data_IF_718373985879
#
_entry.id   IF_718373985879
#
_cell.length_a   1.000
_cell.length_b   1.000
_cell.length_c   1.000
_cell.angle_alpha   90.00
_cell.angle_beta   90.00
_cell.angle_gamma   90.00
#
_symmetry.space_group_name_H-M   'P 1'
#
loop_
_entity.id
_entity.type
_entity.pdbx_description
1 polymer ?
#
# COMPACT_ATOMS: atom_id res chain seq x y z
N UNK A 1 54.20 10.51 23.29
CA UNK A 1 52.68 10.70 23.09
C UNK A 1 52.42 10.34 21.90
N UNK A 2 51.45 9.43 22.14
CA UNK A 2 50.78 8.86 20.85
C UNK A 2 49.59 8.98 20.72
N UNK A 3 49.11 10.28 20.07
CA UNK A 3 47.88 10.24 19.74
C UNK A 3 46.86 9.37 18.97
N UNK A 4 45.93 8.67 18.79
CA UNK A 4 44.43 7.79 19.35
C UNK A 4 43.93 8.96 18.17
N UNK A 5 44.15 8.98 16.85
CA UNK A 5 42.78 9.05 15.70
C UNK A 5 41.91 8.24 16.26
N UNK A 6 41.17 9.01 16.42
CA UNK A 6 39.48 8.51 16.34
C UNK A 6 38.98 8.55 14.68
N UNK A 7 38.80 7.16 14.84
CA UNK A 7 37.86 7.16 13.26
C UNK A 7 36.76 7.57 13.28
N UNK A 8 36.82 8.35 12.55
CA UNK A 8 35.20 9.19 11.88
C UNK A 8 34.79 8.14 11.27
N UNK A 9 33.97 7.32 12.17
CA UNK A 9 33.14 6.58 11.18
C UNK A 9 32.25 6.90 10.25
N UNK A 10 32.22 6.97 8.89
CA UNK A 10 31.75 7.07 8.08
C UNK A 10 30.71 6.74 7.95
N UNK A 11 29.30 7.59 8.33
CA UNK A 11 27.91 7.26 8.35
C UNK A 11 27.26 6.69 6.78
N UNK A 12 27.64 5.38 6.97
CA UNK A 12 26.83 4.58 6.02
C UNK A 12 25.33 4.30 6.05
N UNK A 13 24.46 4.06 4.70
CA UNK A 13 23.17 3.94 4.96
C UNK A 13 23.01 2.47 5.95
N UNK A 14 22.32 2.77 7.41
CA UNK A 14 22.19 1.77 8.06
C UNK A 14 20.98 1.34 7.95
N UNK A 15 19.96 0.13 8.31
CA UNK A 15 18.91 -0.53 8.59
C UNK A 15 18.66 -1.58 7.23
N UNK A 16 17.78 -1.70 6.59
CA UNK A 16 17.61 -2.15 5.44
C UNK A 16 17.86 -1.57 4.36
N UNK A 17 18.95 -2.06 3.39
CA UNK A 17 19.83 -1.54 2.62
C UNK A 17 19.56 -1.98 1.08
N UNK A 18 19.78 -1.79 -0.05
CA UNK A 18 20.17 -2.33 -1.52
C UNK A 18 20.99 -2.63 -1.55
N UNK A 19 21.65 -3.87 -2.01
CA UNK A 19 22.34 -4.69 -2.56
C UNK A 19 24.02 -4.15 -2.93
N UNK A 20 25.28 -3.95 -2.53
CA UNK A 20 26.28 -3.11 -3.31
C UNK A 20 26.39 -3.79 -4.43
N UNK A 21 26.86 -3.13 -5.28
CA UNK A 21 27.57 -3.33 -7.00
C UNK A 21 28.87 -2.73 -6.65
N UNK A 22 29.52 -3.00 -7.88
CA UNK A 22 30.62 -2.25 -8.51
C UNK A 22 30.53 -0.94 -8.49
N UNK A 23 29.84 -0.62 -8.74
CA UNK A 23 28.85 1.12 -9.07
C UNK A 23 28.43 1.63 -7.48
N UNK A 24 28.48 0.93 -6.42
CA UNK A 24 27.90 1.41 -4.86
C UNK A 24 26.21 0.74 -4.95
N UNK A 25 25.77 1.18 -4.09
CA UNK A 25 24.23 0.33 -4.16
C UNK A 25 22.97 1.53 -5.01
N UNK A 26 22.81 0.82 -5.62
CA UNK A 26 21.62 1.02 -7.36
C UNK A 26 20.52 0.13 -7.13
N UNK A 27 19.67 1.31 -6.67
CA UNK A 27 17.94 0.99 -6.99
C UNK A 27 17.44 0.27 -8.66
N UNK A 28 18.22 0.89 -9.76
CA UNK A 28 18.44 0.57 -11.20
C UNK A 28 18.65 -0.87 -11.38
N UNK A 29 19.99 -1.40 -10.46
CA UNK A 29 20.52 -2.37 -10.94
C UNK A 29 19.42 -3.93 -10.40
N UNK A 30 18.81 -3.31 -8.79
CA UNK A 30 17.90 -4.33 -8.39
C UNK A 30 16.72 -4.18 -9.16
N UNK A 31 15.83 -3.16 -9.65
CA UNK A 31 14.63 -2.81 -10.41
C UNK A 31 14.87 -3.85 -11.53
N UNK A 32 15.96 -3.80 -12.31
CA UNK A 32 16.15 -4.77 -13.50
C UNK A 32 16.25 -6.23 -13.42
N UNK A 33 16.88 -6.44 -11.91
CA UNK A 33 17.46 -7.94 -11.68
C UNK A 33 15.71 -8.43 -11.43
N UNK A 34 14.94 -8.00 -10.15
CA UNK A 34 14.06 -8.30 -9.60
C UNK A 34 13.01 -8.39 -10.82
N UNK A 35 12.45 -7.55 -11.58
CA UNK A 35 11.05 -7.98 -12.97
C UNK A 35 12.34 -8.80 -13.91
N UNK A 36 13.72 -8.82 -14.41
CA UNK A 36 14.20 -10.38 -14.88
C UNK A 36 13.46 -11.43 -14.14
N UNK A 37 13.86 -11.66 -13.09
CA UNK A 37 14.16 -12.84 -12.08
C UNK A 37 12.22 -13.24 -12.32
N UNK A 38 11.36 -12.48 -11.64
CA UNK A 38 9.76 -12.80 -11.96
C UNK A 38 10.11 -12.98 -13.29
N UNK A 39 10.00 -12.30 -14.24
CA UNK A 39 9.75 -13.21 -15.42
C UNK A 39 9.68 -14.22 -16.46
N UNK A 40 11.59 -14.89 -15.52
CA UNK A 40 11.87 -15.81 -15.89
C UNK A 40 11.13 -16.45 -16.60
N UNK A 41 10.70 -17.30 -15.61
CA UNK A 41 9.77 -18.70 -15.23
C UNK A 41 8.81 -18.46 -16.45
N UNK A 42 8.12 -17.57 -16.85
CA UNK A 42 6.68 -17.06 -17.59
C UNK A 42 7.22 -16.44 -18.93
N UNK A 43 8.23 -15.57 -18.86
CA UNK A 43 8.45 -15.15 -20.04
C UNK A 43 9.50 -15.03 -20.32
N UNK A 44 10.60 -16.08 -20.80
CA UNK A 44 11.98 -15.57 -21.18
C UNK A 44 12.77 -14.53 -21.43
N UNK A 45 11.69 -13.96 -23.02
CA UNK A 45 12.34 -12.62 -23.65
C UNK A 45 11.62 -11.48 -23.15
N UNK A 46 11.10 -11.16 -22.59
CA UNK A 46 10.74 -10.58 -20.91
C UNK A 46 11.51 -9.98 -20.06
N UNK A 47 12.31 -11.13 -19.70
CA UNK A 47 13.37 -11.27 -18.71
C UNK A 47 14.56 -10.67 -19.06
N UNK A 48 14.97 -11.20 -20.57
CA UNK A 48 16.55 -10.75 -20.88
C UNK A 48 15.97 -9.38 -21.12
N UNK A 49 14.68 -8.67 -21.65
CA UNK A 49 14.69 -7.50 -22.17
C UNK A 49 14.61 -6.58 -20.79
N UNK A 50 14.30 -7.38 -19.88
CA UNK A 50 14.52 -6.12 -18.25
C UNK A 50 16.04 -6.27 -17.95
N UNK A 51 16.82 -7.48 -17.99
CA UNK A 51 18.08 -7.42 -17.59
C UNK A 51 19.10 -6.58 -18.25
N UNK A 52 18.54 -6.41 -20.05
CA UNK A 52 19.64 -5.30 -20.94
C UNK A 52 19.03 -3.90 -21.31
N UNK A 53 18.27 -3.73 -19.98
CA UNK A 53 17.17 -1.99 -20.30
C UNK A 53 18.77 -1.30 -19.89
N UNK A 54 19.26 -0.93 -21.02
CA UNK A 54 20.18 0.44 -20.54
C UNK A 54 19.28 1.63 -19.55
N UNK A 55 18.47 1.82 -19.89
CA UNK A 55 17.38 3.40 -19.87
C UNK A 55 16.77 3.13 -18.77
N UNK A 56 16.91 2.62 -17.63
CA UNK A 56 15.56 1.69 -16.85
C UNK A 56 14.79 3.18 -16.66
N UNK A 57 15.68 4.47 -15.87
CA UNK A 57 14.42 5.77 -15.85
C UNK A 57 13.42 5.72 -16.53
N UNK A 58 13.56 5.39 -17.67
CA UNK A 58 12.13 6.13 -19.10
C UNK A 58 11.62 4.26 -19.27
N UNK A 59 12.26 3.26 -19.53
CA UNK A 59 12.36 2.26 -20.49
C UNK A 59 11.41 1.42 -18.88
N UNK A 60 11.17 1.31 -17.71
CA UNK A 60 10.64 0.65 -16.20
C UNK A 60 8.91 0.54 -17.06
N UNK A 61 8.45 1.72 -17.37
CA UNK A 61 6.93 1.10 -17.57
C UNK A 61 6.50 0.08 -18.59
N UNK A 62 7.15 -0.12 -19.51
CA UNK A 62 6.85 -0.64 -19.76
C UNK A 62 7.55 -2.95 -19.74
N UNK A 63 8.54 -2.86 -18.94
CA UNK A 63 8.81 -3.77 -18.45
C UNK A 63 7.36 -4.29 -17.33
N UNK A 64 7.34 -3.09 -16.51
CA UNK A 64 6.48 -3.19 -15.37
C UNK A 64 4.76 -3.56 -15.41
N UNK A 65 4.57 -3.02 -17.51
CA UNK A 65 3.54 -3.69 -17.32
C UNK A 65 3.40 -4.77 -18.41
N UNK A 66 4.39 -5.39 -18.98
CA UNK A 66 4.69 -6.75 -19.36
C UNK A 66 4.97 -7.83 -18.14
N UNK A 67 5.17 -7.66 -16.81
CA UNK A 67 4.73 -8.36 -16.04
C UNK A 67 3.32 -8.61 -15.53
N UNK A 68 2.28 -7.50 -15.51
CA UNK A 68 1.30 -7.27 -15.74
C UNK A 68 0.88 -8.58 -17.10
N UNK A 69 0.63 -8.12 -18.40
CA UNK A 69 0.78 -9.06 -19.42
C UNK A 69 0.85 -10.54 -19.24
N UNK A 70 2.40 -10.77 -18.63
CA UNK A 70 2.82 -12.33 -18.62
C UNK A 70 1.37 -13.13 -17.52
N UNK A 71 1.69 -11.97 -16.67
CA UNK A 71 0.21 -12.50 -14.78
C UNK A 71 -0.95 -12.63 -15.33
N UNK A 72 -1.23 -12.00 -16.73
CA UNK A 72 -2.96 -12.17 -17.05
C UNK A 72 -3.53 -13.64 -18.24
N UNK A 73 -1.67 -14.37 -18.23
CA UNK A 73 -2.21 -15.51 -19.13
C UNK A 73 -2.82 -16.66 -18.29
N UNK A 74 -2.46 -16.87 -17.01
CA UNK A 74 -2.89 -17.37 -15.99
C UNK A 74 -2.85 -17.58 -14.73
N UNK A 75 -3.46 -17.84 -14.14
CA UNK A 75 -3.50 -17.49 -11.80
C UNK A 75 -2.17 -18.31 -12.01
N UNK A 76 -1.33 -19.77 -12.30
CA UNK A 76 -0.06 -20.30 -12.10
C UNK A 76 0.59 -19.00 -12.29
N UNK A 77 0.67 -18.43 -13.81
CA UNK A 77 1.70 -17.38 -14.42
C UNK A 77 2.09 -15.86 -13.06
N UNK A 78 0.68 -15.61 -13.00
CA UNK A 78 0.81 -14.28 -11.98
C UNK A 78 1.28 -15.00 -10.98
N UNK A 79 0.88 -15.98 -10.35
CA UNK A 79 1.99 -16.58 -8.55
C UNK A 79 3.01 -17.04 -8.71
N UNK A 80 3.32 -17.36 -9.99
CA UNK A 80 4.95 -17.77 -10.46
C UNK A 80 5.30 -16.65 -10.58
N UNK A 81 5.17 -15.67 -10.91
CA UNK A 81 5.53 -14.02 -11.36
C UNK A 81 6.07 -13.44 -9.88
N UNK A 82 4.82 -13.39 -9.06
CA UNK A 82 4.80 -13.01 -7.78
C UNK A 82 5.95 -13.81 -6.63
N UNK A 83 5.98 -14.66 -7.27
CA UNK A 83 7.00 -15.76 -5.91
C UNK A 83 8.17 -15.49 -6.18
N UNK A 84 8.51 -15.69 -7.76
CA UNK A 84 10.20 -15.17 -7.87
C UNK A 84 10.52 -13.86 -8.08
N UNK A 85 9.96 -13.17 -7.98
CA UNK A 85 10.14 -11.47 -8.06
C UNK A 85 9.92 -11.15 -6.41
N UNK A 86 9.50 -12.03 -5.24
CA UNK A 86 9.41 -11.96 -4.02
C UNK A 86 10.87 -12.54 -3.38
N UNK A 87 10.90 -14.01 -4.29
CA UNK A 87 12.38 -14.60 -3.61
C UNK A 87 13.40 -13.91 -4.41
N UNK A 88 13.36 -12.52 -5.21
CA UNK A 88 14.60 -11.92 -6.05
C UNK A 88 15.02 -10.82 -5.15
N UNK A 89 13.81 -10.23 -4.58
CA UNK A 89 13.81 -9.28 -3.34
C UNK A 89 14.44 -9.86 -2.25
N UNK A 90 13.65 -10.39 -1.75
CA UNK A 90 14.56 -11.14 -0.14
C UNK A 90 15.95 -11.80 -0.75
N UNK A 91 16.57 -12.70 -1.40
CA UNK A 91 17.79 -12.99 -1.61
C UNK A 91 18.71 -11.54 -1.70
N UNK A 92 18.10 -10.53 -2.80
CA UNK A 92 19.13 -9.33 -2.75
C UNK A 92 19.70 -8.41 -2.02
N UNK A 93 18.05 -8.25 -0.94
CA UNK A 93 18.41 -7.00 -0.05
C UNK A 93 19.05 -7.73 1.15
N UNK A 94 20.06 -6.64 1.66
CA UNK A 94 21.06 -6.75 2.97
C UNK A 94 20.30 -5.83 4.15
N UNK A 95 20.62 -5.92 4.95
CA UNK A 95 20.47 -5.17 6.71
C UNK A 95 21.84 -4.77 6.74
N UNK A 96 22.12 -3.52 7.25
CA UNK A 96 23.73 -3.25 7.98
C UNK A 96 22.92 -2.59 9.81
N UNK A 97 23.25 -3.52 10.42
CA UNK A 97 23.39 -2.89 12.03
C UNK A 97 23.92 -1.77 12.04
N UNK A 98 23.68 -0.93 13.30
CA UNK A 98 24.54 0.30 14.13
C UNK A 98 25.51 0.04 14.15
N UNK A 99 26.49 -1.43 14.07
CA UNK A 99 27.57 -1.90 14.25
C UNK A 99 28.40 -1.92 12.81
N UNK A 100 27.23 -1.67 11.72
CA UNK A 100 28.39 -1.70 10.36
C UNK A 100 28.51 -2.95 10.23
N UNK A 101 27.88 -4.04 10.27
CA UNK A 101 27.76 -5.29 9.91
C UNK A 101 26.48 -5.72 8.86
N UNK A 102 26.67 -6.13 7.84
CA UNK A 102 26.29 -6.17 7.03
C UNK A 102 25.38 -7.52 6.43
N UNK A 103 24.35 -8.27 7.07
CA UNK A 103 23.65 -9.42 6.53
C UNK A 103 23.05 -9.48 5.65
N UNK A 104 22.42 -10.75 5.73
CA UNK A 104 20.66 -11.08 4.86
C UNK A 104 19.79 -10.28 5.30
N UNK A 105 18.66 -10.04 4.48
CA UNK A 105 17.61 -9.91 5.00
C UNK A 105 16.36 -11.14 6.07
N UNK A 106 16.98 -12.10 5.72
CA UNK A 106 16.28 -13.20 6.01
C UNK A 106 16.78 -13.35 7.52
N UNK A 107 18.12 -12.71 7.72
CA UNK A 107 18.84 -13.70 8.98
C UNK A 107 18.95 -12.40 9.95
N UNK A 108 18.06 -11.42 9.27
CA UNK A 108 17.99 -9.93 10.40
C UNK A 108 17.00 -10.39 11.89
N UNK A 109 16.09 -11.74 11.46
CA UNK A 109 15.23 -11.94 13.23
C UNK A 109 16.12 -12.82 13.28
N UNK A 110 17.35 -14.06 13.37
CA UNK A 110 17.52 -15.03 14.05
C UNK A 110 18.66 -14.04 15.39
N UNK A 111 18.83 -12.89 15.18
CA UNK A 111 20.28 -12.17 16.27
C UNK A 111 19.61 -10.74 16.00
N UNK A 112 18.32 -10.42 17.41
CA UNK A 112 17.53 -9.46 17.78
C UNK A 112 18.23 -8.19 18.14
N UNK A 113 19.72 -8.55 18.49
CA UNK A 113 20.93 -7.50 18.91
C UNK A 113 20.46 -7.98 20.28
N UNK A 114 21.52 -6.33 21.11
CA UNK A 114 21.32 -6.10 22.34
C UNK A 114 19.86 -5.13 22.46
N UNK A 115 19.21 -4.66 21.58
CA UNK A 115 18.38 -3.78 21.23
C UNK A 115 17.12 -3.80 23.13
N UNK A 116 17.00 -3.15 23.44
CA UNK A 116 15.20 -2.96 24.50
C UNK A 116 14.33 -3.75 23.91
N UNK A 117 13.48 -4.61 24.78
CA UNK A 117 12.16 -4.53 24.07
C UNK A 117 11.02 -3.52 23.99
N UNK A 118 10.05 -3.15 23.18
CA UNK A 118 9.14 -2.40 23.44
C UNK A 118 8.03 -3.01 24.14
N UNK A 119 7.56 -1.65 24.98
CA UNK A 119 6.40 -1.62 26.11
C UNK A 119 5.08 -1.49 25.18
N UNK A 120 4.40 -1.38 25.75
CA UNK A 120 2.95 -1.03 24.86
C UNK A 120 2.51 0.07 25.68
N UNK A 121 1.70 0.91 25.11
CA UNK A 121 0.54 1.81 25.67
C UNK A 121 -0.32 1.60 25.15
N UNK A 122 -1.51 2.13 26.01
CA UNK A 122 -2.46 1.72 25.16
C UNK A 122 -3.84 3.11 25.97
N UNK A 123 -4.05 3.92 24.82
CA UNK A 123 -5.41 5.07 24.71
C UNK A 123 -6.48 4.60 24.64
N UNK A 124 -7.37 4.63 25.79
CA UNK A 124 -9.08 4.13 25.23
C UNK A 124 -9.19 5.95 25.01
N UNK A 125 -10.23 6.01 23.50
CA UNK A 125 -10.95 7.19 23.59
C UNK A 125 -12.18 6.98 24.19
N UNK A 126 -12.65 8.57 24.83
CA UNK A 126 -14.01 9.19 24.67
C UNK A 126 -15.15 9.23 24.36
N UNK A 127 -15.05 8.85 22.70
CA UNK A 127 -15.96 9.40 21.79
C UNK A 127 -17.13 8.57 22.24
N UNK A 128 -18.10 8.29 21.35
CA UNK A 128 -19.51 7.42 20.86
C UNK A 128 -19.02 6.31 20.07
N UNK A 129 -19.10 5.69 20.04
CA UNK A 129 -19.11 4.36 18.96
C UNK A 129 -20.17 4.58 17.83
N UNK A 130 -19.80 4.58 16.31
CA UNK A 130 -20.26 4.57 15.51
C UNK A 130 -21.09 3.37 15.23
N UNK A 131 -21.88 2.54 15.59
CA UNK A 131 -22.72 1.08 14.76
C UNK A 131 -23.43 1.14 13.65
N UNK A 132 -23.30 2.75 12.89
CA UNK A 132 -24.30 2.60 11.24
C UNK A 132 -22.76 3.17 10.18
N UNK A 133 -22.55 2.67 9.09
CA UNK A 133 -21.76 3.25 8.41
C UNK A 133 -22.17 4.50 7.84
N UNK A 134 -21.47 5.51 8.20
CA UNK A 134 -21.12 6.62 7.63
C UNK A 134 -20.09 7.40 6.62
N UNK A 135 -20.03 7.95 5.83
CA UNK A 135 -19.32 8.43 4.84
C UNK A 135 -19.02 9.78 4.51
N UNK A 136 -17.64 10.13 5.04
CA UNK A 136 -17.53 11.71 4.95
C UNK A 136 -17.30 12.16 3.33
N UNK A 137 -18.34 13.32 3.09
CA UNK A 137 -18.25 13.72 1.54
C UNK A 137 -18.87 14.81 0.96
N UNK A 138 -17.75 15.77 0.73
CA UNK A 138 -17.85 17.20 0.76
C UNK A 138 -18.51 18.04 1.71
N UNK A 139 -18.34 17.71 3.00
CA UNK A 139 -18.55 18.76 3.75
C UNK A 139 -19.97 18.12 5.31
N UNK A 140 -20.49 16.56 4.47
CA UNK A 140 -21.35 16.04 4.87
C UNK A 140 -21.33 14.47 5.09
N UNK A 141 -22.11 13.86 6.03
CA UNK A 141 -21.89 12.51 6.40
C UNK A 141 -22.73 11.68 5.78
N UNK A 142 -22.95 11.26 4.76
CA UNK A 142 -23.83 10.39 4.08
C UNK A 142 -23.54 8.81 4.67
N UNK A 143 -25.50 8.56 4.99
CA UNK A 143 -25.53 7.34 5.82
C UNK A 143 -27.01 6.49 5.33
N UNK A 144 -27.45 5.86 4.97
CA UNK A 144 -28.39 5.55 4.85
C UNK A 144 -28.88 5.45 3.32
N UNK A 145 -30.29 5.89 3.12
CA UNK A 145 -30.61 6.25 1.76
C UNK A 145 -29.52 7.02 0.69
N UNK A 146 -29.10 8.51 1.46
CA UNK A 146 -28.73 9.49 0.91
C UNK A 146 -26.81 8.14 0.65
N UNK A 147 -26.26 7.65 1.60
CA UNK A 147 -25.24 6.96 0.86
C UNK A 147 -25.61 6.01 -0.10
N UNK A 148 -26.87 5.35 0.00
CA UNK A 148 -27.38 4.29 -1.38
C UNK A 148 -27.45 5.31 -2.87
N UNK A 149 -28.22 6.48 -2.72
CA UNK A 149 -28.23 7.41 -3.95
C UNK A 149 -26.66 7.37 -4.18
N UNK A 150 -25.85 7.67 -3.50
CA UNK A 150 -24.31 8.67 -3.78
C UNK A 150 -23.39 7.44 -4.57
N UNK A 151 -23.85 6.02 -4.22
CA UNK A 151 -23.03 4.88 -4.61
C UNK A 151 -23.63 4.69 -6.63
N UNK A 152 -25.28 4.99 -6.05
CA UNK A 152 -25.68 4.78 -7.61
C UNK A 152 -24.92 5.25 -8.89
N UNK A 153 -25.00 6.79 -8.24
CA UNK A 153 -24.25 8.19 -9.08
C UNK A 153 -22.92 7.85 -8.90
N UNK A 154 -22.14 7.48 -8.16
CA UNK A 154 -20.72 6.57 -8.59
C UNK A 154 -20.48 5.97 -9.68
N UNK A 155 -21.05 5.17 -9.05
CA UNK A 155 -21.29 3.49 -10.06
C UNK A 155 -21.51 4.42 -12.13
N UNK A 156 -22.99 5.10 -11.58
CA UNK A 156 -23.24 5.12 -13.42
C UNK A 156 -22.18 6.57 -13.75
N UNK A 157 -21.55 7.20 -13.52
CA UNK A 157 -20.73 7.74 -13.27
C UNK A 157 -19.01 7.32 -13.72
N UNK A 158 -18.64 5.95 -13.05
CA UNK A 158 -17.58 4.82 -13.43
C UNK A 158 -16.52 5.51 -12.33
N UNK A 159 -17.11 6.25 -11.56
CA UNK A 159 -15.98 6.82 -10.30
C UNK A 159 -15.75 5.36 -9.28
N UNK A 160 -16.53 4.64 -9.50
CA UNK A 160 -15.97 3.20 -8.44
C UNK A 160 -16.73 2.08 -9.43
N UNK A 161 -16.12 1.19 -9.04
CA UNK A 161 -17.05 -0.41 -9.89
C UNK A 161 -18.41 -0.48 -9.03
N UNK A 162 -19.17 -1.82 -9.78
CA UNK A 162 -20.25 -1.74 -9.41
C UNK A 162 -20.03 -3.24 -7.86
N UNK A 163 -18.75 -3.70 -8.38
CA UNK A 163 -18.38 -4.54 -6.99
C UNK A 163 -17.93 -3.63 -5.62
N UNK A 164 -17.54 -2.09 -6.13
CA UNK A 164 -17.27 -1.79 -4.66
C UNK A 164 -18.58 -1.39 -4.08
N UNK A 165 -19.68 -0.80 -4.89
CA UNK A 165 -20.55 -0.19 -3.84
C UNK A 165 -21.45 -1.53 -3.41
N UNK A 166 -21.05 -2.93 -4.30
CA UNK A 166 -22.15 -3.96 -3.68
C UNK A 166 -21.38 -4.40 -2.11
N UNK A 167 -19.86 -4.15 -2.31
CA UNK A 167 -19.44 -4.53 -0.60
C UNK A 167 -19.63 -3.21 -0.20
N UNK A 168 -19.71 -1.90 0.20
CA UNK A 168 -20.21 -1.25 0.92
C UNK A 168 -21.61 -1.23 1.02
N UNK A 169 -22.25 -1.47 0.36
CA UNK A 169 -24.25 -2.21 0.84
C UNK A 169 -24.24 -2.99 1.73
N UNK A 170 -23.48 -4.05 1.33
CA UNK A 170 -23.43 -5.00 2.25
C UNK A 170 -22.91 -4.63 3.89
N UNK A 171 -21.56 -4.03 3.90
CA UNK A 171 -21.49 -3.69 5.09
C UNK A 171 -22.79 -2.42 5.96
N UNK A 172 -23.26 -1.86 5.16
CA UNK A 172 -24.72 -1.17 5.72
C UNK A 172 -25.75 -2.40 5.63
N UNK A 173 -26.21 -2.85 5.38
CA UNK A 173 -26.98 -4.38 5.30
C UNK A 173 -26.46 -5.22 6.75
N UNK A 174 -25.23 -5.14 7.19
CA UNK A 174 -25.15 -5.62 8.38
C UNK A 174 -24.26 -4.68 9.17
N UNK A 175 -24.53 -3.53 10.04
CA UNK A 175 -23.88 -2.91 11.25
C UNK A 175 -23.04 -3.27 12.11
N UNK A 176 -23.56 -4.97 12.37
CA UNK A 176 -22.63 -5.39 13.57
C UNK A 176 -20.87 -5.81 12.74
N UNK A 177 -21.00 -5.54 11.59
CA UNK A 177 -19.67 -5.81 10.91
C UNK A 177 -18.83 -4.91 11.20
N UNK A 178 -19.27 -3.71 11.23
CA UNK A 178 -18.60 -2.61 12.29
C UNK A 178 -17.85 -3.14 13.09
N UNK A 179 -18.45 -4.17 14.29
CA UNK A 179 -17.39 -4.26 15.70
C UNK A 179 -16.29 -5.39 15.05
N UNK A 180 -15.44 -4.50 15.52
CA UNK A 180 -13.86 -5.39 14.76
C UNK A 180 -12.62 -5.78 16.29
N UNK A 181 -14.09 -5.89 17.23
CA UNK A 181 -13.10 -6.48 18.49
C UNK A 181 -13.03 -8.00 18.89
N UNK A 182 -12.90 -8.59 17.70
CA UNK A 182 -12.07 -9.72 16.95
C UNK A 182 -10.86 -9.89 16.19
N UNK A 183 -10.83 -8.70 16.00
CA UNK A 183 -9.37 -8.18 14.77
C UNK A 183 -8.76 -7.67 15.77
N UNK A 184 -7.67 -7.61 15.98
CA UNK A 184 -6.29 -6.77 15.80
C UNK A 184 -5.96 -5.99 14.35
N UNK A 185 -6.20 -5.07 13.89
CA UNK A 185 -6.01 -4.36 12.97
C UNK A 185 -4.56 -3.31 12.96
N UNK A 186 -3.54 -3.92 12.93
CA UNK A 186 -2.12 -3.26 13.05
C UNK A 186 -2.00 -2.38 11.45
N UNK A 187 -2.13 -1.04 12.17
CA UNK A 187 -1.35 -0.42 10.45
C UNK A 187 -0.38 0.32 10.91
N UNK A 188 0.45 -0.21 9.81
CA UNK A 188 2.03 -0.11 9.66
C UNK A 188 1.81 1.45 8.73
N UNK A 189 2.81 2.80 9.04
CA UNK A 189 2.54 3.78 8.78
C UNK A 189 0.92 4.52 9.21
N UNK A 190 0.45 4.29 10.11
CA UNK A 190 -0.65 5.03 11.41
C UNK A 190 -0.69 6.23 10.83
N UNK A 191 0.42 6.75 10.89
CA UNK A 191 0.44 8.41 10.24
C UNK A 191 0.01 8.63 8.57
N UNK A 192 -0.41 7.86 7.90
CA UNK A 192 -0.71 7.73 6.88
C UNK A 192 -2.01 8.25 6.24
N UNK A 193 -2.22 9.80 5.78
CA UNK A 193 -3.55 10.10 5.20
C UNK A 193 -4.45 8.81 4.65
N UNK A 194 -4.36 7.92 4.27
CA UNK A 194 -4.91 7.20 2.86
C UNK A 194 -5.07 5.50 4.20
N UNK A 195 -5.11 5.60 5.14
CA UNK A 195 -4.49 4.44 6.56
C UNK A 195 -5.95 4.57 7.19
N UNK A 196 -6.52 3.53 7.68
CA UNK A 196 -7.88 2.99 8.09
C UNK A 196 -8.01 3.50 9.32
N UNK A 197 -6.98 4.01 10.21
CA UNK A 197 -6.97 4.20 11.50
C UNK A 197 -7.99 5.36 11.82
N UNK A 198 -8.77 6.08 11.48
CA UNK A 198 -9.15 6.93 12.03
C UNK A 198 -10.80 6.58 11.90
N UNK A 199 -11.41 5.74 10.97
CA UNK A 199 -12.63 5.42 10.60
C UNK A 199 -12.63 4.14 11.92
N UNK A 200 -11.89 3.08 11.36
CA UNK A 200 -11.41 2.08 12.79
C UNK A 200 -11.79 2.13 13.74
N UNK A 201 -11.13 3.39 14.52
CA UNK A 201 -11.36 3.87 16.20
C UNK A 201 -12.63 4.57 15.89
N UNK A 202 -13.66 4.97 15.55
CA UNK A 202 -14.55 5.29 15.27
C UNK A 202 -15.80 4.57 15.17
N UNK A 203 -15.62 3.69 15.05
CA UNK A 203 -16.17 2.21 14.65
C UNK A 203 -15.54 1.33 16.44
N UNK A 204 -14.79 1.65 16.96
CA UNK A 204 -14.97 1.17 18.13
C UNK A 204 -13.69 0.03 18.50
N UNK A 205 -13.18 -0.37 17.12
CA UNK A 205 -12.15 -1.01 16.87
C UNK A 205 -10.89 -1.03 17.62
N UNK A 206 -10.05 -2.20 18.16
CA UNK A 206 -8.84 -2.43 18.74
C UNK A 206 -7.76 -1.94 18.10
N UNK A 207 -7.22 -0.82 17.69
CA UNK A 207 -5.78 -0.72 16.47
C UNK A 207 -4.50 -0.52 16.88
N UNK A 208 -3.75 -1.40 16.40
CA UNK A 208 -2.14 -1.42 16.61
C UNK A 208 -1.54 -1.41 15.83
N UNK A 209 -1.09 0.60 16.21
CA UNK A 209 -0.25 1.30 15.44
C UNK A 209 0.80 1.83 15.43
N UNK A 210 1.66 1.05 14.27
CA UNK A 210 2.95 1.28 14.13
C UNK A 210 2.97 2.57 13.00
N UNK A 211 4.58 3.55 13.42
CA UNK A 211 4.87 4.41 12.76
C UNK A 211 6.61 5.19 13.56
N UNK A 212 6.84 5.41 12.11
CA UNK A 212 8.18 6.41 12.78
C UNK A 212 8.05 6.85 14.03
N UNK A 213 9.23 6.78 15.10
CA UNK A 213 9.55 7.39 16.25
C UNK A 213 9.28 9.14 16.39
N UNK A 214 8.50 9.63 15.81
CA UNK A 214 8.75 11.02 15.70
C UNK A 214 7.02 12.06 16.34
N UNK A 215 7.50 12.55 17.88
CA UNK A 215 6.64 12.54 18.27
C UNK A 215 5.14 13.47 17.87
N UNK A 216 5.59 14.28 16.60
CA UNK A 216 4.71 15.26 15.77
C UNK A 216 3.49 14.04 15.58
N UNK A 217 3.97 13.29 14.86
CA UNK A 217 2.61 12.12 14.21
C UNK A 217 2.27 11.40 15.65
N UNK A 218 2.81 11.12 16.91
CA UNK A 218 2.14 10.37 17.79
C UNK A 218 1.12 11.16 18.51
N UNK A 219 1.23 12.83 18.75
CA UNK A 219 0.53 13.52 19.25
C UNK A 219 -0.23 13.57 18.22
N UNK A 220 -0.73 13.77 16.98
CA UNK A 220 -2.14 13.67 16.32
C UNK A 220 -2.77 12.53 16.54
N UNK A 221 -1.64 11.57 16.16
CA UNK A 221 -2.56 9.82 16.39
C UNK A 221 -3.44 9.49 17.94
N UNK A 222 -2.80 9.89 19.16
CA UNK A 222 -3.27 10.47 20.32
C UNK A 222 -4.58 10.99 20.14
N UNK A 223 -4.95 12.33 19.97
CA UNK A 223 -5.97 13.38 19.99
C UNK A 223 -7.06 12.53 19.01
N UNK A 224 -6.54 12.01 17.82
CA UNK A 224 -7.72 11.22 16.98
C UNK A 224 -8.13 9.84 18.06
N UNK A 225 -7.40 9.38 18.77
CA UNK A 225 -7.61 8.17 19.73
C UNK A 225 -8.40 8.53 20.41
N UNK A 226 -8.21 9.46 21.12
CA UNK A 226 -9.43 10.18 21.98
C UNK A 226 -10.59 10.99 22.04
N UNK A 227 -10.58 11.38 20.30
CA UNK A 227 -11.79 11.75 19.82
C UNK A 227 -13.14 10.96 19.59
N UNK A 228 -12.59 10.10 19.52
CA UNK A 228 -12.92 8.43 18.47
C UNK A 228 -13.59 7.08 19.91
N UNK A 229 -14.28 5.76 19.49
CA UNK A 229 -15.08 4.96 20.93
C UNK A 229 -13.56 3.88 21.00
N UNK A 230 -13.08 3.90 19.87
CA UNK A 230 -11.88 2.47 20.12
C UNK A 230 -11.10 2.50 20.95
N UNK A 231 -9.96 1.74 20.85
CA UNK A 231 -8.60 1.91 21.11
C UNK A 231 -7.59 2.05 20.41
N UNK A 232 -6.34 2.52 20.87
CA UNK A 232 -5.25 2.46 20.35
C UNK A 232 -4.10 2.03 21.15
N UNK A 233 -3.39 0.96 20.34
CA UNK A 233 -2.32 0.46 21.15
C UNK A 233 -1.13 0.62 20.50
N UNK A 234 -0.03 1.41 20.80
CA UNK A 234 1.30 1.75 20.13
C UNK A 234 2.75 1.42 20.79
N UNK A 235 3.58 1.09 20.35
CA UNK A 235 5.00 0.77 20.50
C UNK A 235 5.47 1.46 21.35
N UNK A 236 5.90 1.63 22.64
CA UNK A 236 6.83 2.96 23.03
C UNK A 236 8.12 2.12 23.22
N UNK A 237 9.05 2.97 23.69
CA UNK A 237 10.20 3.00 24.81
C UNK A 237 9.79 2.29 26.35
N UNK A 238 10.71 1.02 26.76
CA UNK A 238 10.56 0.89 28.02
C UNK A 238 10.34 2.17 28.79
N UNK A 239 9.68 2.15 29.64
CA UNK A 239 9.39 3.12 30.67
C UNK A 239 8.35 4.10 30.59
N UNK A 240 8.46 4.66 28.93
CA UNK A 240 7.51 5.82 29.01
C UNK A 240 6.00 5.57 29.12
N UNK A 241 5.57 5.11 30.35
CA UNK A 241 4.21 5.75 30.51
C UNK A 241 3.83 7.15 31.05
N UNK A 242 2.68 7.64 30.84
CA UNK A 242 2.30 8.69 31.70
C UNK A 242 1.61 9.64 30.87
N UNK A 243 1.58 10.77 30.79
CA UNK A 243 0.26 11.66 29.82
C UNK A 243 0.47 11.41 28.15
N UNK A 244 -0.30 12.00 27.64
CA UNK A 244 0.22 12.15 26.07
C UNK A 244 1.46 12.96 25.74
N UNK A 245 2.06 13.61 26.31
CA UNK A 245 3.20 13.89 25.62
C UNK A 245 4.74 13.10 25.95
N UNK A 246 4.51 12.68 27.40
CA UNK A 246 5.72 11.46 27.78
C UNK A 246 5.10 10.44 26.50
N UNK A 247 4.13 9.72 26.41
CA UNK A 247 3.53 8.43 25.07
C UNK A 247 4.17 9.17 23.99
N UNK A 248 3.73 10.25 23.65
CA UNK A 248 4.31 11.04 22.24
C UNK A 248 6.04 10.51 22.08
N UNK A 249 6.30 11.05 23.34
CA UNK A 249 8.37 11.28 23.20
C UNK A 249 8.53 10.01 22.82
N UNK A 250 7.94 8.89 23.66
CA UNK A 250 8.30 7.57 24.03
C UNK A 250 7.95 6.51 22.48
N UNK A 251 6.86 6.88 21.57
CA UNK A 251 6.64 5.96 20.86
C UNK A 251 7.01 5.76 19.62
N UNK A 252 6.77 5.02 18.71
CA UNK A 252 7.23 4.81 17.38
C UNK A 252 8.08 3.15 17.36
N UNK A 253 8.14 3.03 16.53
CA UNK A 253 8.97 1.91 15.89
C UNK A 253 9.05 2.06 14.17
N UNK A 254 10.81 2.58 14.19
CA UNK A 254 11.24 2.63 12.84
C UNK A 254 11.49 1.02 11.89
N UNK A 255 10.81 0.43 10.93
CA UNK A 255 10.88 -0.38 10.39
C UNK A 255 12.24 -0.82 9.75
N UNK A 256 12.67 0.61 9.28
CA UNK A 256 13.98 0.19 8.55
C UNK A 256 15.18 0.12 9.78
N UNK A 257 15.25 0.04 10.57
CA UNK A 257 16.33 0.82 11.76
C UNK A 257 16.26 -0.53 12.94
N UNK A 258 14.62 -0.68 13.11
CA UNK A 258 13.95 -1.38 14.48
C UNK A 258 13.13 -2.71 14.22
N UNK A 259 13.35 -3.49 13.11
CA UNK A 259 12.81 -4.19 12.19
C UNK A 259 12.31 -5.61 13.17
N UNK A 260 13.54 -6.40 13.78
CA UNK A 260 13.61 -7.54 14.70
C UNK A 260 12.53 -7.17 16.13
N UNK A 261 12.88 -5.92 16.76
CA UNK A 261 11.98 -4.99 17.86
C UNK A 261 10.94 -5.17 17.43
N UNK A 262 10.09 -4.70 16.53
CA UNK A 262 8.89 -4.52 15.82
C UNK A 262 8.15 -6.16 15.92
N UNK A 263 9.23 -6.69 15.10
CA UNK A 263 8.53 -8.14 15.27
C UNK A 263 8.05 -8.97 16.46
N UNK A 264 8.66 -8.88 17.61
CA UNK A 264 9.13 -9.10 18.31
C UNK A 264 7.63 -8.87 19.52
N UNK A 265 7.63 -7.28 19.77
CA UNK A 265 6.44 -6.88 19.99
C UNK A 265 5.20 -6.98 19.11
N UNK A 266 5.08 -7.09 18.15
CA UNK A 266 3.72 -7.29 17.10
C UNK A 266 3.64 -9.07 17.91
N UNK A 267 4.32 -10.32 17.80
CA UNK A 267 3.93 -11.26 18.06
C UNK A 267 3.45 -11.57 19.35
N UNK A 268 4.10 -10.78 20.51
CA UNK A 268 3.37 -10.37 21.95
C UNK A 268 2.16 -9.98 21.39
N UNK A 269 1.23 -9.27 20.52
CA UNK A 269 0.15 -9.07 20.33
C UNK A 269 -1.57 -9.52 20.58
N UNK A 270 -1.96 -10.41 21.87
CA UNK A 270 -3.23 -11.62 21.46
C UNK A 270 -3.95 -11.05 20.62
N UNK A 271 -4.97 -11.85 20.33
CA UNK A 271 -5.97 -11.97 19.04
C UNK A 271 -5.92 -12.05 17.59
N UNK A 272 -6.39 -12.20 16.65
CA UNK A 272 -6.10 -12.38 15.63
C UNK A 272 -5.68 -11.22 14.59
N UNK A 273 -4.34 -10.87 14.29
CA UNK A 273 -3.95 -10.06 13.60
C UNK A 273 -4.58 -9.57 11.98
N UNK A 274 -4.67 -8.72 11.81
CA UNK A 274 -4.86 -8.07 10.45
C UNK A 274 -3.82 -6.41 10.27
N UNK A 275 -3.00 -7.14 9.46
CA UNK A 275 -1.62 -6.81 8.96
C UNK A 275 -1.57 -5.66 7.92
N UNK A 276 -1.88 -4.58 8.48
CA UNK A 276 -2.25 -3.52 6.83
C UNK A 276 -1.46 -2.77 6.85
N UNK A 277 -0.66 -2.69 5.56
CA UNK A 277 0.58 -1.60 5.06
C UNK A 277 0.25 -1.04 4.18
N UNK A 278 -0.01 0.45 5.01
CA UNK A 278 -0.01 1.93 4.71
C UNK A 278 1.14 2.44 4.61
N UNK A 279 2.47 1.86 4.82
CA UNK A 279 3.70 2.90 4.75
C UNK A 279 3.86 3.50 2.89
N UNK A 280 4.65 4.71 3.06
CA UNK A 280 5.01 5.08 1.72
C UNK A 280 6.08 5.70 2.57
N UNK A 281 7.35 5.74 1.53
CA UNK A 281 8.38 7.01 1.36
C UNK A 281 8.76 7.71 -0.12
N UNK A 282 9.21 8.57 -0.16
CA UNK A 282 9.65 9.23 -0.97
C UNK A 282 11.10 8.34 -1.95
N UNK A 283 10.82 8.17 -2.89
CA UNK A 283 12.54 7.51 -3.63
C UNK A 283 12.37 6.36 -3.28
N UNK A 284 13.93 6.24 -2.96
CA UNK A 284 14.75 4.74 -2.77
C UNK A 284 14.23 4.35 -1.70
N UNK A 285 13.68 5.28 -0.44
CA UNK A 285 13.35 4.85 0.89
C UNK A 285 11.87 3.65 0.88
N UNK A 286 11.09 4.02 -0.10
CA UNK A 286 9.80 3.62 -0.66
C UNK A 286 10.09 2.10 -0.63
N UNK A 287 10.97 1.83 -1.64
CA UNK A 287 11.40 0.39 -1.54
C UNK A 287 12.09 -0.25 -0.75
N UNK A 288 13.09 0.40 0.37
CA UNK A 288 13.31 -0.21 1.60
C UNK A 288 12.39 -0.50 2.52
N UNK A 289 11.60 0.74 2.38
CA UNK A 289 10.51 0.49 3.52
C UNK A 289 9.30 -0.65 3.06
N UNK A 290 9.15 -0.89 1.75
CA UNK A 290 8.85 -1.27 1.38
C UNK A 290 8.93 -3.06 1.43
N UNK A 291 10.01 -3.45 1.72
CA UNK A 291 10.84 -4.78 1.61
C UNK A 291 11.04 -4.57 3.10
N UNK A 292 10.83 -3.91 4.60
CA UNK A 292 11.36 -4.14 5.80
C UNK A 292 10.16 -4.89 5.93
N UNK A 293 8.79 -3.96 5.85
CA UNK A 293 7.21 -4.95 6.19
C UNK A 293 7.40 -5.64 5.36
N UNK A 294 7.62 -6.32 4.16
CA UNK A 294 7.28 -7.50 3.32
C UNK A 294 8.21 -8.64 4.49
N UNK A 295 9.35 -8.35 4.96
CA UNK A 295 10.15 -9.24 5.52
C UNK A 295 9.58 -9.63 6.93
N UNK A 296 8.86 -8.17 7.69
CA UNK A 296 8.20 -8.12 8.38
C UNK A 296 6.92 -9.40 8.76
N UNK A 297 5.85 -8.97 7.40
CA UNK A 297 5.09 -10.01 7.27
C UNK A 297 5.06 -11.12 6.92
N UNK A 298 6.31 -11.77 6.35
CA UNK A 298 6.99 -13.46 6.00
C UNK A 298 6.77 -13.66 6.99
N UNK A 299 7.76 -13.02 8.67
CA UNK A 299 7.72 -13.83 9.58
C UNK A 299 6.57 -13.71 10.64
N UNK A 300 6.46 -12.37 10.96
CA UNK A 300 4.75 -13.20 11.55
C UNK A 300 3.66 -14.15 10.60
N UNK A 301 4.16 -14.45 9.69
CA UNK A 301 2.75 -15.55 8.58
C UNK A 301 3.80 -16.96 9.05
N UNK A 302 5.04 -16.77 9.36
CA UNK A 302 6.06 -18.20 9.69
C UNK A 302 5.57 -18.53 11.25
N UNK A 303 5.24 -17.19 12.33
CA UNK A 303 5.01 -17.51 13.86
C UNK A 303 3.62 -17.73 14.06
N UNK A 304 2.69 -17.39 13.54
CA UNK A 304 1.34 -17.05 13.75
C UNK A 304 0.59 -17.84 12.36
N UNK A 305 -0.54 -18.74 12.51
CA UNK A 305 -1.40 -19.05 11.61
C UNK A 305 -2.29 -18.18 11.50
N UNK A 306 -2.85 -17.19 11.84
CA UNK A 306 -4.24 -16.39 12.69
C UNK A 306 -3.66 -14.49 11.46
N UNK A 307 -2.97 -14.59 10.86
CA UNK A 307 -2.48 -13.31 9.99
C UNK A 307 -3.72 -13.15 8.85
N UNK A 308 -4.37 -12.20 8.68
CA UNK A 308 -4.89 -11.75 7.97
C UNK A 308 -3.86 -10.35 6.95
N UNK A 309 -3.80 -10.35 5.78
CA UNK A 309 -2.92 -8.98 4.87
C UNK A 309 -4.09 -8.31 4.44
N UNK A 310 -3.99 -6.71 4.97
CA UNK A 310 -4.64 -5.60 4.16
C UNK A 310 -3.50 -4.55 2.95
N UNK A 311 -3.84 -4.24 1.73
CA UNK A 311 -3.17 -3.32 1.50
C UNK A 311 -3.53 -2.30 0.41
N UNK A 312 -3.45 -1.06 0.21
CA UNK A 312 -3.91 -0.02 -0.37
C UNK A 312 -3.01 -0.07 -1.80
N UNK A 313 -3.66 -0.13 -2.87
CA UNK A 313 -3.36 0.06 -3.86
C UNK A 313 -3.20 1.41 -4.89
N UNK A 314 -2.69 2.06 -5.41
CA UNK A 314 -3.35 3.39 -6.07
C UNK A 314 -3.38 3.40 -7.80
N UNK A 315 -4.08 4.37 -8.05
CA UNK A 315 -4.31 4.77 -9.77
C UNK A 315 -2.85 4.77 -10.49
N UNK A 316 -1.43 5.23 -9.94
CA UNK A 316 -0.60 5.15 -9.97
C UNK A 316 0.13 3.95 -9.99
N UNK A 317 -0.12 2.70 -10.13
CA UNK A 317 0.49 1.70 -10.04
C UNK A 317 -0.01 0.82 -11.19
N UNK A 318 0.50 0.01 -12.11
CA UNK A 318 0.26 -0.99 -13.36
C UNK A 318 -0.77 -2.28 -12.58
N UNK A 319 -1.83 -2.22 -13.51
CA UNK A 319 -2.70 -3.36 -12.88
C UNK A 319 -3.53 -3.91 -13.61
N UNK A 320 -4.59 -4.74 -13.89
CA UNK A 320 -5.36 -4.94 -15.02
C UNK A 320 -7.04 -4.51 -14.45
N UNK A 321 -7.68 -4.27 -15.43
CA UNK A 321 -9.00 -3.64 -15.05
C UNK A 321 -10.34 -4.42 -15.56
N UNK A 322 -11.73 -4.57 -15.20
CA UNK A 322 -12.27 -5.10 -15.86
C UNK A 322 -12.91 -4.76 -17.33
N UNK A 323 -12.89 -5.16 -18.22
CA UNK A 323 -13.93 -4.72 -19.32
C UNK A 323 -14.96 -4.07 -19.06
N UNK A 324 -15.72 -3.70 -18.48
CA UNK A 324 -16.43 -2.89 -18.11
C UNK A 324 -16.10 -1.54 -17.66
N UNK A 325 -14.96 -1.38 -17.25
CA UNK A 325 -13.91 0.06 -16.85
C UNK A 325 -13.62 0.58 -18.41
N UNK A 326 -12.78 -0.46 -19.50
CA UNK A 326 -12.38 -0.63 -20.32
C UNK A 326 -13.97 0.11 -21.19
N UNK A 327 -15.13 -0.38 -21.58
CA UNK A 327 -16.25 0.03 -21.83
C UNK A 327 -16.50 1.57 -21.75
N UNK A 328 -16.60 1.88 -19.92
CA UNK A 328 -16.85 3.13 -19.79
C UNK A 328 -15.63 3.92 -20.30
N UNK A 329 -15.00 3.69 -20.71
CA UNK A 329 -13.42 4.19 -20.98
C UNK A 329 -13.72 5.57 -22.52
N UNK A 330 -14.26 3.96 -23.41
CA UNK A 330 -14.20 3.58 -24.74
C UNK A 330 -15.74 4.68 -25.01
N UNK A 331 -16.77 4.81 -23.97
CA UNK A 331 -18.13 5.79 -24.08
C UNK A 331 -17.54 7.04 -24.04
N UNK A 332 -16.77 7.55 -23.17
CA UNK A 332 -16.30 8.78 -22.43
C UNK A 332 -15.21 9.23 -23.76
N UNK A 333 -14.48 8.51 -24.55
CA UNK A 333 -13.57 8.55 -25.56
C UNK A 333 -14.56 8.94 -26.53
N UNK A 334 -15.78 8.08 -26.88
CA UNK A 334 -16.43 8.36 -28.37
C UNK A 334 -17.10 9.65 -28.30
N UNK A 335 -18.01 10.07 -26.96
CA UNK A 335 -18.57 11.28 -26.43
C UNK A 335 -17.69 12.58 -26.63
N UNK A 336 -16.08 12.74 -27.20
CA UNK A 336 -15.25 13.74 -26.91
C UNK A 336 -16.08 14.52 -27.94
N UNK A 337 -15.95 15.87 -27.43
CA UNK A 337 -16.76 17.05 -28.27
C UNK A 337 -15.58 17.48 -29.54
N UNK A 338 -16.31 18.18 -30.49
CA UNK A 338 -15.25 18.72 -31.38
C UNK A 338 -13.85 19.22 -31.23
N UNK A 339 -13.87 20.01 -29.82
CA UNK A 339 -12.36 20.70 -29.53
C UNK A 339 -11.64 19.87 -29.56
N UNK A 340 -11.77 18.65 -28.52
CA UNK A 340 -11.22 17.61 -28.33
C UNK A 340 -10.51 16.77 -29.18
N UNK A 341 -11.27 16.64 -30.43
CA UNK A 341 -11.22 15.55 -31.88
C UNK A 341 -10.11 16.75 -32.30
N UNK A 342 -10.30 18.06 -32.51
CA UNK A 342 -9.49 18.86 -33.21
C UNK A 342 -8.12 19.23 -32.11
N UNK A 343 -8.20 19.28 -31.13
CA UNK A 343 -6.43 19.30 -30.35
C UNK A 343 -6.08 17.72 -30.86
N UNK A 344 -6.74 17.23 -30.53
CA UNK A 344 -5.90 15.42 -30.98
C UNK A 344 -4.81 15.57 -32.24
N UNK A 345 -5.90 16.08 -33.40
CA UNK A 345 -5.67 15.75 -34.85
C UNK A 345 -4.62 16.69 -35.04
N UNK A 346 -4.45 18.06 -34.02
CA UNK A 346 -3.19 19.25 -34.25
C UNK A 346 -2.22 18.78 -33.46
N UNK A 347 -2.19 17.56 -32.28
CA UNK A 347 -1.02 17.14 -31.81
C UNK A 347 -0.52 15.66 -32.23
N UNK A 348 -0.84 15.40 -33.64
CA UNK A 348 -0.60 14.09 -34.35
C UNK A 348 -0.96 12.70 -33.59
N UNK A 349 -2.04 12.71 -32.94
CA UNK A 349 -1.94 11.83 -31.78
C UNK A 349 -1.13 12.16 -30.73
N UNK A 350 -0.42 12.35 -29.86
CA UNK A 350 -0.18 12.71 -28.82
C UNK A 350 -0.96 13.04 -27.63
N UNK A 351 -2.03 13.56 -27.60
CA UNK A 351 -2.70 14.19 -26.78
C UNK A 351 -3.88 13.48 -27.14
N UNK A 352 -4.48 13.25 -25.70
CA UNK A 352 -5.78 12.81 -25.65
C UNK A 352 -6.55 10.82 -26.67
N UNK A 353 -4.98 10.13 -26.11
CA UNK A 353 -4.99 9.42 -27.20
C UNK A 353 -6.07 8.07 -26.03
N UNK A 354 -6.38 6.80 -26.46
CA UNK A 354 -7.42 6.06 -25.67
C UNK A 354 -6.32 5.32 -24.77
N UNK A 355 -7.05 5.28 -23.25
CA UNK A 355 -6.50 4.72 -22.41
C UNK A 355 -6.41 3.14 -22.25
N UNK A 356 -7.13 2.58 -22.90
CA UNK A 356 -7.53 0.57 -23.39
C UNK A 356 -7.04 0.51 -24.85
N UNK A 357 -6.86 0.23 -25.51
CA UNK A 357 -7.56 -0.85 -26.58
C UNK A 357 -8.77 -1.06 -26.45
N UNK A 358 -9.42 -0.95 -28.19
CA UNK A 358 -10.80 -1.50 -28.08
C UNK A 358 -11.03 -2.36 -27.99
N UNK A 359 -12.03 -3.02 -27.25
CA UNK A 359 -12.56 -4.03 -26.75
C UNK A 359 -11.78 -4.84 -25.72
N UNK A 360 -10.46 -4.77 -25.03
CA UNK A 360 -9.34 -5.53 -24.05
C UNK A 360 -10.78 -5.44 -23.00
N UNK A 361 -10.68 -7.27 -22.64
CA UNK A 361 -11.00 -7.52 -21.44
C UNK A 361 -9.96 -8.52 -21.07
N UNK A 362 -9.11 -8.00 -20.01
CA UNK A 362 -9.05 -7.35 -19.41
C UNK A 362 -8.20 -5.91 -20.11
N UNK A 363 -8.38 -4.65 -19.33
CA UNK A 363 -7.45 -3.49 -19.69
C UNK A 363 -6.74 -3.59 -19.02
N UNK A 364 -5.33 -2.96 -19.48
CA UNK A 364 -4.21 -2.55 -18.37
C UNK A 364 -3.92 -1.57 -17.96
N UNK A 365 -4.42 -0.45 -16.81
CA UNK A 365 -4.03 0.90 -16.68
C UNK A 365 -2.85 0.56 -16.07
N UNK A 366 -2.31 1.65 -16.89
CA UNK A 366 -0.46 2.58 -16.63
C UNK A 366 -0.38 3.76 -16.73
N UNK A 367 -1.73 4.82 -16.80
CA UNK A 367 -1.61 6.12 -17.01
C UNK A 367 -1.22 7.03 -16.58
N UNK A 368 -1.25 6.77 -15.32
CA UNK A 368 -0.74 8.11 -13.92
C UNK A 368 0.54 7.35 -13.19
N UNK A 369 1.48 6.08 -13.93
CA UNK A 369 2.76 5.25 -13.73
C UNK A 369 3.60 6.19 -13.97
N UNK A 370 3.53 6.91 -15.20
CA UNK A 370 5.02 8.02 -15.35
C UNK A 370 5.37 8.89 -14.10
N UNK A 371 4.53 9.46 -13.30
CA UNK A 371 4.31 10.26 -12.74
C UNK A 371 5.51 10.07 -11.20
N UNK A 372 5.12 8.50 -11.21
CA UNK A 372 6.05 8.50 -9.25
C UNK A 372 6.73 8.01 -10.11
N UNK A 373 7.63 7.04 -11.18
CA UNK A 373 8.94 6.39 -11.57
C UNK A 373 8.82 5.42 -10.92
N UNK A 374 10.24 4.84 -11.03
CA UNK A 374 10.20 3.24 -10.93
C UNK A 374 10.65 2.35 -9.61
N UNK A 375 10.97 3.13 -8.53
CA UNK A 375 10.98 2.83 -7.09
C UNK A 375 9.51 2.80 -6.52
N UNK A 376 8.73 3.63 -6.85
CA UNK A 376 7.11 3.71 -6.71
C UNK A 376 6.38 2.30 -7.27
N UNK A 377 6.77 2.25 -8.60
CA UNK A 377 6.48 1.17 -9.12
C UNK A 377 7.12 0.08 -8.50
N UNK A 378 8.05 -0.29 -8.14
CA UNK A 378 8.39 -1.37 -7.58
C UNK A 378 8.37 -1.67 -6.03
N UNK A 379 7.75 -0.93 -5.28
CA UNK A 379 7.17 -0.90 -3.98
C UNK A 379 5.75 -1.39 -4.08
N UNK A 380 5.13 -0.69 -5.05
CA UNK A 380 3.47 -1.12 -5.14
C UNK A 380 3.75 -2.63 -5.80
N UNK A 381 4.40 -2.84 -6.71
CA UNK A 381 4.36 -4.20 -7.03
C UNK A 381 4.70 -5.47 -6.36
N UNK A 382 5.49 -5.38 -5.32
CA UNK A 382 6.03 -5.71 -4.07
C UNK A 382 5.11 -6.20 -3.13
N UNK A 383 3.66 -5.18 -3.17
CA UNK A 383 2.69 -5.35 -1.85
C UNK A 383 1.43 -5.81 -2.93
N UNK A 384 1.69 -6.13 -4.12
CA UNK A 384 0.63 -6.84 -4.93
C UNK A 384 1.10 -8.47 -4.70
N UNK A 385 2.65 -8.67 -5.43
CA UNK A 385 3.16 -9.60 -5.37
C UNK A 385 2.86 -10.72 -3.66
N UNK A 386 2.97 -9.92 -2.55
CA UNK A 386 2.65 -10.63 -1.28
C UNK A 386 1.32 -10.79 -1.01
N UNK A 387 0.22 -10.10 -1.15
CA UNK A 387 -1.33 -10.21 -1.66
C UNK A 387 -1.31 -11.80 -2.54
N UNK A 388 -0.60 -11.57 -3.50
CA UNK A 388 -1.12 -12.55 -4.42
C UNK A 388 -1.06 -14.24 -3.51
N UNK A 389 0.62 -13.66 -3.53
CA UNK A 389 1.15 -15.07 -2.53
C UNK A 389 0.59 -15.87 -1.48
N UNK A 390 0.24 -14.61 -0.62
CA UNK A 390 -0.50 -15.07 0.56
C UNK A 390 -1.87 -15.69 0.06
N UNK A 391 -2.92 -15.00 -0.75
CA UNK A 391 -3.91 -15.69 -1.06
C UNK A 391 -4.22 -16.86 -1.80
N UNK A 392 -2.51 -17.21 -2.43
CA UNK A 392 -2.42 -18.68 -3.00
C UNK A 392 -2.38 -19.39 -1.83
N UNK A 393 -1.66 -19.10 -0.85
CA UNK A 393 -1.70 -19.80 0.36
C UNK A 393 -2.90 -19.79 1.49
N UNK A 394 -3.93 -19.42 1.07
CA UNK A 394 -5.20 -19.70 1.57
C UNK A 394 -5.33 -18.30 2.90
N UNK A 395 -4.28 -17.11 2.55
CA UNK A 395 -4.58 -16.43 3.74
C UNK A 395 -6.00 -15.28 3.82
N UNK A 396 -6.43 -14.55 4.57
CA UNK A 396 -7.72 -13.45 4.28
C UNK A 396 -6.55 -12.62 3.82
N UNK A 397 -7.14 -11.96 2.53
CA UNK A 397 -6.33 -11.11 1.82
C UNK A 397 -7.29 -9.89 1.42
N UNK A 398 -7.36 -8.66 2.03
CA UNK A 398 -7.46 -7.39 1.50
C UNK A 398 -6.60 -6.78 0.91
N UNK A 399 -7.08 -6.66 -0.73
CA UNK A 399 -6.12 -5.78 -1.79
C UNK A 399 -7.63 -4.74 -2.86
N UNK A 400 -7.04 -3.59 -2.25
CA UNK A 400 -8.01 -2.50 -3.21
C UNK A 400 -7.04 -1.40 -3.20
N UNK A 401 -7.53 -0.83 -4.40
CA UNK A 401 -7.12 0.16 -5.21
C UNK A 401 -8.06 1.16 -4.84
N UNK A 402 -7.21 2.32 -4.15
CA UNK A 402 -7.81 3.26 -3.58
C UNK A 402 -8.27 4.66 -5.09
N UNK A 403 -9.33 5.27 -4.76
CA UNK A 403 -9.61 6.21 -5.82
C UNK A 403 -8.56 7.41 -5.40
N UNK A 404 -8.52 8.19 -6.52
CA UNK A 404 -7.41 9.50 -6.93
C UNK A 404 -8.34 10.09 -5.56
N UNK A 405 -7.10 10.75 -4.53
CA UNK A 405 -6.82 11.47 -3.54
C UNK A 405 -6.37 12.59 -3.21
N UNK A 406 -6.73 13.29 -2.35
CA UNK A 406 -6.21 15.07 -2.63
C UNK A 406 -5.14 14.62 -1.30
N UNK A 407 -4.25 13.96 -1.29
CA UNK A 407 -3.44 13.90 -0.16
C UNK A 407 -1.93 15.22 -0.59
N UNK A 408 -1.98 15.40 0.93
CA UNK A 408 -0.17 16.12 1.46
C UNK A 408 0.69 15.48 -0.10
N UNK A 409 0.93 14.23 -0.35
CA UNK A 409 2.12 14.25 -1.36
C UNK A 409 1.51 14.17 -2.29
N UNK A 410 0.88 14.45 -2.77
CA UNK A 410 0.21 14.28 -4.07
C UNK A 410 0.10 16.03 -4.24
N UNK A 411 -0.50 16.66 -3.59
CA UNK A 411 -0.24 18.06 -3.29
C UNK A 411 1.27 18.94 -3.64
N UNK A 412 2.21 17.93 -2.94
CA UNK A 412 3.37 18.46 -3.24
C UNK A 412 4.47 17.85 -4.49
N UNK A 413 3.84 17.32 -5.27
CA UNK A 413 4.03 16.77 -6.44
C UNK A 413 3.25 17.77 -7.73
N UNK A 414 3.72 18.55 -8.32
CA UNK A 414 3.60 19.69 -8.90
C UNK A 414 2.43 18.81 -10.50
N UNK A 415 2.87 17.92 -10.73
CA UNK A 415 2.54 17.05 -12.17
C UNK A 415 1.34 16.46 -11.21
N UNK A 416 1.40 15.63 -10.30
CA UNK A 416 0.08 15.31 -9.73
C UNK A 416 -1.12 16.26 -9.26
N UNK A 417 -0.67 17.59 -8.49
CA UNK A 417 -1.36 18.08 -8.01
C UNK A 417 -2.02 19.01 -9.97
N UNK A 418 -1.51 19.11 -10.82
CA UNK A 418 -2.17 19.80 -12.35
C UNK A 418 -3.34 18.73 -13.00
N UNK A 419 -2.41 17.25 -12.69
CA UNK A 419 -3.55 15.98 -12.97
C UNK A 419 -5.05 16.16 -12.28
N UNK A 420 -4.78 16.18 -11.44
CA UNK A 420 -5.51 16.04 -10.10
C UNK A 420 -6.87 17.37 -10.16
N UNK A 421 -6.46 17.87 -10.69
CA UNK A 421 -6.70 19.47 -10.72
C UNK A 421 -7.99 19.65 -12.14
N UNK A 422 -7.48 18.96 -13.07
CA UNK A 422 -8.05 18.85 -14.19
C UNK A 422 -9.00 17.19 -14.38
N UNK A 423 -9.01 16.64 -13.12
CA UNK A 423 -9.43 15.49 -13.57
C UNK A 423 -10.81 15.22 -13.73
N UNK A 424 -11.32 16.20 -13.16
CA UNK A 424 -13.05 16.80 -13.00
C UNK A 424 -13.59 16.45 -14.52
N UNK A 425 -12.50 17.20 -15.39
CA UNK A 425 -12.97 17.96 -17.23
C UNK A 425 -13.16 16.25 -17.79
N UNK A 426 -12.10 15.03 -17.10
CA UNK A 426 -12.24 14.07 -17.76
C UNK A 426 -12.87 12.84 -17.02
N UNK A 427 -14.06 13.57 -16.28
CA UNK A 427 -14.81 12.50 -15.85
C UNK A 427 -14.86 11.95 -14.39
N UNK A 428 -13.43 12.20 -14.00
CA UNK A 428 -12.98 11.48 -12.87
C UNK A 428 -12.61 12.36 -11.59
N UNK A 429 -13.42 11.74 -10.57
CA UNK A 429 -13.66 12.35 -9.60
C UNK A 429 -12.09 11.97 -8.36
N UNK A 430 -11.87 12.90 -8.16
CA UNK A 430 -10.99 13.52 -6.85
C UNK A 430 -11.08 13.59 -5.44
N UNK A 431 -11.15 12.23 -4.61
CA UNK A 431 -11.62 12.39 -3.04
C UNK A 431 -11.24 13.53 -2.46
N UNK A 432 -11.46 13.74 -1.05
CA UNK A 432 -10.58 13.99 0.01
C UNK A 432 -10.17 12.50 0.79
N UNK A 433 -9.03 12.68 1.69
CA UNK A 433 -8.97 12.01 2.59
C UNK A 433 -9.76 11.06 3.07
N UNK A 434 -10.27 11.93 3.87
CA UNK A 434 -11.46 11.67 5.10
C UNK A 434 -12.76 10.52 4.08
N UNK A 435 -13.00 11.01 3.19
CA UNK A 435 -14.38 10.17 2.15
C UNK A 435 -12.87 8.46 1.54
N UNK A 436 -12.08 8.57 1.51
CA UNK A 436 -11.48 7.39 0.34
C UNK A 436 -10.79 7.00 1.80
N UNK A 437 -10.26 6.88 3.18
CA UNK A 437 -9.61 6.01 3.78
C UNK A 437 -11.24 5.37 4.41
N UNK A 438 -12.59 6.16 4.27
CA UNK A 438 -13.48 5.67 5.12
C UNK A 438 -14.31 4.58 3.86
N UNK A 439 -13.77 4.42 2.77
CA UNK A 439 -14.29 3.70 1.54
C UNK A 439 -13.74 2.82 2.14
N UNK A 440 -12.22 2.78 1.82
CA UNK A 440 -11.38 1.83 2.03
C UNK A 440 -11.70 0.92 3.48
N UNK A 441 -11.52 1.84 4.59
CA UNK A 441 -11.62 1.19 5.96
C UNK A 441 -13.09 0.27 5.23
N UNK A 442 -13.90 0.54 4.94
CA UNK A 442 -15.62 0.06 4.81
C UNK A 442 -15.22 -1.53 3.65
N UNK A 443 -14.71 -1.46 2.78
CA UNK A 443 -13.75 -2.50 2.11
C UNK A 443 -13.04 -3.24 2.84
N UNK A 444 -12.78 -3.22 3.93
CA UNK A 444 -11.75 -4.06 4.47
C UNK A 444 -12.22 -4.95 5.29
N UNK A 445 -13.58 -4.39 6.26
CA UNK A 445 -14.44 -4.44 6.69
C UNK A 445 -15.29 -6.04 6.00
N UNK A 446 -15.67 -5.70 5.30
CA UNK A 446 -16.38 -6.19 4.12
C UNK A 446 -15.56 -7.82 3.82
N UNK A 447 -13.92 -7.23 3.30
CA UNK A 447 -13.20 -8.51 3.25
C UNK A 447 -12.98 -8.99 4.22
N UNK A 448 -12.71 -8.69 5.20
CA UNK A 448 -12.54 -9.78 6.84
C UNK A 448 -13.71 -10.57 7.04
N UNK A 449 -14.73 -10.01 6.85
CA UNK A 449 -16.28 -10.39 7.34
C UNK A 449 -16.35 -11.75 6.21
N UNK A 450 -16.61 -11.26 5.19
CA UNK A 450 -16.73 -12.37 4.11
C UNK A 450 -15.72 -13.53 3.55
N UNK A 451 -14.61 -13.41 4.40
CA UNK A 451 -13.04 -13.74 3.98
C UNK A 451 -12.94 -13.40 2.43
N UNK A 452 -11.84 -13.96 2.16
CA UNK A 452 -11.17 -14.14 0.32
C UNK A 452 -11.99 -14.93 -0.82
N UNK A 453 -12.56 -15.04 -1.11
CA UNK A 453 -13.24 -16.10 -1.98
C UNK A 453 -12.18 -16.15 -3.23
N UNK A 454 -12.42 -17.59 -3.76
CA UNK A 454 -11.48 -17.59 -4.86
C UNK A 454 -11.88 -16.86 -5.69
N UNK A 455 -10.67 -15.50 -6.64
CA UNK A 455 -10.91 -15.34 -7.74
C UNK A 455 -11.31 -15.91 -8.89
N UNK A 456 -12.80 -15.47 -9.54
CA UNK A 456 -13.54 -15.95 -10.52
C UNK A 456 -12.03 -16.08 -11.68
N UNK A 457 -11.82 -15.16 -12.09
CA UNK A 457 -10.71 -15.06 -13.47
C UNK A 457 -9.37 -14.61 -13.25
N UNK A 458 -8.45 -15.33 -14.18
CA UNK A 458 -6.99 -14.84 -13.40
C UNK A 458 -6.45 -13.93 -13.39
N UNK A 459 -7.08 -12.69 -14.29
CA UNK A 459 -6.41 -11.84 -14.62
C UNK A 459 -6.70 -10.68 -13.05
N UNK A 460 -7.63 -11.41 -12.40
CA UNK A 460 -7.98 -10.48 -11.01
C UNK A 460 -6.80 -10.44 -10.26
N UNK A 461 -5.64 -11.93 -10.05
CA UNK A 461 -4.36 -11.54 -9.70
C UNK A 461 -3.53 -10.34 -9.72
N UNK A 462 -3.90 -10.01 -10.97
CA UNK A 462 -3.49 -8.41 -11.44
C UNK A 462 -4.00 -7.36 -11.19
N UNK A 463 -5.76 -7.21 -10.51
CA UNK A 463 -6.46 -6.57 -10.59
C UNK A 463 -6.30 -5.23 -9.39
#
# INVERSE_FOLDING_TARGET
MTGTREAVAVEGPTGVVFPTTDSGRSTTALGRAVVADALRAVDPVGARSAEHETNWRHGYLGHFRRLVEAGLLSRDAAVTIARDGLASLHARMRVISDGGAETGLAEVFTDPGGDQPLDTATVTGGGAVERELSLPYRGQRLRGDDLHRRLDAWVAAGVIEPSCAEAVRAVMANPDWLDLSDERVVVLGAGAEMGPLPSLLRWGGDVVAVDLPRPEIWRRLLRTAHRYGGRLHLPVRPGAAGDDQAIAAGAGADLLHRLPQAADWLLGVDGRLVLGNYVYADGATNVRVAMAVDALTRHLQQRRDDVALAFLATPTDVFGVPGEAVQHAERGYAARGLARRSLRLLSGGRLLHRNYPPGADPGINDSLVPQQGPNYALAKRLQRWRATVARDAGSTVSFKVAPPTRTRSVLRNRALAAAYAGAHRFGIEVFDPATSNTLMAALLVHDLRTGTPPLPHPWQEEA
#
